data_IF_571478597651
#
_entry.id   IF_571478597651
#
_cell.length_a   1.000
_cell.length_b   1.000
_cell.length_c   1.000
_cell.angle_alpha   90.00
_cell.angle_beta   90.00
_cell.angle_gamma   90.00
#
_symmetry.space_group_name_H-M   'P 1'
#
loop_
_entity.id
_entity.type
_entity.pdbx_description
1 polymer ?
#
# COMPACT_ATOMS: atom_id res chain seq x y z
N UNK A 1 53.33 -20.09 25.56
CA UNK A 1 52.72 -20.85 24.09
C UNK A 1 52.60 -20.07 23.29
N UNK A 2 53.75 -20.84 22.62
CA UNK A 2 52.76 -20.26 20.68
C UNK A 2 51.96 -19.82 20.66
N UNK A 3 52.12 -18.63 19.54
CA UNK A 3 53.34 -18.37 18.42
C UNK A 3 52.53 -17.31 17.18
N UNK A 4 53.14 -15.93 16.81
CA UNK A 4 52.52 -14.91 16.02
C UNK A 4 52.53 -15.91 14.67
N UNK A 5 51.77 -15.09 13.59
CA UNK A 5 51.65 -15.52 12.26
C UNK A 5 51.47 -14.42 11.84
N UNK A 6 51.69 -13.41 10.73
CA UNK A 6 51.99 -12.35 9.86
C UNK A 6 51.00 -11.67 9.10
N UNK A 7 50.67 -10.84 8.96
CA UNK A 7 50.53 -9.55 7.42
C UNK A 7 50.77 -10.36 6.35
N UNK A 8 49.97 -9.92 5.85
CA UNK A 8 49.45 -9.93 4.22
C UNK A 8 48.61 -8.91 3.45
N UNK A 9 49.49 -8.27 3.04
CA UNK A 9 49.32 -6.76 1.94
C UNK A 9 48.17 -7.33 1.13
N UNK A 10 47.12 -6.14 0.85
CA UNK A 10 46.21 -5.97 -0.52
C UNK A 10 47.22 -5.16 -1.38
N UNK A 11 47.31 -6.01 -2.39
CA UNK A 11 48.15 -5.14 -4.03
C UNK A 11 46.70 -4.67 -4.64
N UNK A 12 47.08 -3.23 -4.95
CA UNK A 12 46.25 -2.70 -6.27
C UNK A 12 44.85 -3.23 -6.81
N UNK A 13 44.39 -2.46 -6.79
CA UNK A 13 43.81 -2.22 -8.20
C UNK A 13 44.48 -1.76 -9.26
N UNK A 14 44.22 -2.02 -10.61
CA UNK A 14 44.73 -1.83 -11.63
C UNK A 14 43.66 -2.07 -12.95
N UNK A 15 43.67 -0.84 -12.94
CA UNK A 15 42.48 -0.77 -14.41
C UNK A 15 42.33 -1.50 -15.72
N UNK A 16 41.40 -2.30 -15.90
CA UNK A 16 42.00 -2.95 -17.15
C UNK A 16 41.48 -2.64 -18.71
N UNK A 17 41.24 -1.47 -18.72
CA UNK A 17 40.68 -0.58 -19.69
C UNK A 17 42.11 -0.85 -21.01
N UNK A 18 42.88 -1.34 -21.28
CA UNK A 18 43.66 -1.47 -22.22
C UNK A 18 44.09 -2.71 -22.98
N UNK A 19 44.33 -4.05 -22.54
CA UNK A 19 44.18 -5.29 -23.03
C UNK A 19 43.80 -6.06 -23.42
N UNK A 20 42.53 -5.60 -24.30
CA UNK A 20 41.85 -6.43 -24.85
C UNK A 20 41.65 -6.61 -26.81
N UNK A 21 43.08 -6.61 -27.09
CA UNK A 21 43.18 -6.49 -28.66
C UNK A 21 44.45 -7.16 -29.62
N UNK A 22 45.52 -7.95 -28.50
CA UNK A 22 46.53 -8.28 -29.11
C UNK A 22 46.76 -9.77 -28.82
N UNK A 23 46.13 -10.83 -28.36
CA UNK A 23 46.47 -12.30 -27.63
C UNK A 23 45.74 -13.49 -28.51
N UNK A 24 45.53 -12.62 -29.59
CA UNK A 24 44.11 -14.21 -30.19
C UNK A 24 45.08 -14.29 -31.32
N UNK A 25 46.43 -15.07 -31.46
CA UNK A 25 47.14 -15.01 -32.31
C UNK A 25 47.80 -16.37 -32.11
N UNK A 26 48.21 -17.06 -30.87
CA UNK A 26 48.86 -18.21 -30.95
C UNK A 26 47.98 -18.95 -29.95
N UNK A 27 46.98 -20.24 -30.03
CA UNK A 27 46.89 -21.44 -29.47
C UNK A 27 46.61 -22.75 -30.34
N UNK A 28 47.46 -23.57 -29.73
CA UNK A 28 47.25 -24.89 -30.72
C UNK A 28 46.28 -25.96 -29.85
N UNK A 29 45.78 -26.15 -30.29
CA UNK A 29 44.42 -27.27 -30.18
C UNK A 29 45.06 -28.38 -29.23
N UNK A 30 44.66 -28.72 -27.60
CA UNK A 30 44.73 -29.54 -27.12
C UNK A 30 44.66 -29.53 -25.57
N UNK A 31 43.19 -29.40 -25.15
CA UNK A 31 42.20 -29.40 -23.94
C UNK A 31 40.71 -29.98 -24.90
N UNK A 32 40.20 -30.79 -25.05
CA UNK A 32 38.78 -31.48 -24.85
C UNK A 32 38.52 -30.66 -23.23
N UNK A 33 37.38 -29.71 -22.87
CA UNK A 33 37.07 -29.61 -21.37
C UNK A 33 36.52 -30.61 -21.50
N UNK A 34 37.24 -31.32 -20.30
CA UNK A 34 36.30 -32.49 -19.53
C UNK A 34 35.01 -31.95 -18.93
N UNK A 35 33.84 -31.83 -19.55
CA UNK A 35 32.70 -31.42 -19.18
C UNK A 35 32.93 -32.41 -17.87
N UNK A 36 33.56 -31.69 -16.46
CA UNK A 36 32.97 -31.76 -15.45
C UNK A 36 31.69 -31.51 -15.22
N UNK A 37 31.24 -33.00 -15.09
CA UNK A 37 30.26 -32.93 -14.70
C UNK A 37 29.61 -32.83 -13.03
N UNK A 38 29.97 -31.12 -13.06
CA UNK A 38 29.43 -30.70 -11.62
C UNK A 38 28.08 -30.32 -12.33
N UNK A 39 27.09 -31.86 -12.33
CA UNK A 39 25.71 -31.26 -12.21
C UNK A 39 25.60 -30.83 -10.35
N UNK A 40 25.80 -29.14 -10.39
CA UNK A 40 25.46 -28.50 -9.84
C UNK A 40 23.50 -29.11 -9.89
N UNK A 41 22.74 -29.80 -8.63
CA UNK A 41 21.40 -30.40 -8.47
C UNK A 41 20.65 -28.78 -8.68
N UNK A 42 20.45 -28.86 -9.34
CA UNK A 42 19.91 -27.20 -9.42
C UNK A 42 18.43 -28.01 -8.68
N UNK A 43 18.87 -27.48 -7.26
CA UNK A 43 17.27 -27.93 -6.78
C UNK A 43 16.06 -27.37 -7.28
N UNK A 44 15.31 -27.76 -7.82
CA UNK A 44 13.72 -27.19 -8.04
C UNK A 44 13.51 -26.23 -7.37
N UNK A 45 13.49 -25.39 -8.42
CA UNK A 45 12.83 -24.01 -7.14
C UNK A 45 11.47 -24.39 -6.81
N UNK A 46 11.20 -24.13 -5.48
CA UNK A 46 10.12 -24.32 -5.31
C UNK A 46 8.91 -22.93 -5.06
N UNK A 47 8.05 -23.36 -6.51
CA UNK A 47 7.48 -22.35 -7.23
C UNK A 47 6.14 -21.99 -5.86
N UNK A 48 6.00 -21.74 -4.92
CA UNK A 48 4.63 -21.25 -4.06
C UNK A 48 3.63 -20.73 -4.97
N UNK A 49 2.66 -21.75 -4.99
CA UNK A 49 1.50 -21.06 -5.71
C UNK A 49 0.77 -20.22 -4.93
N UNK A 50 0.16 -18.71 -4.51
CA UNK A 50 -0.74 -17.97 -3.86
C UNK A 50 -2.06 -18.90 -3.98
N UNK A 51 -2.82 -19.28 -2.82
CA UNK A 51 -4.12 -19.87 -3.02
C UNK A 51 -5.31 -18.51 -3.49
N UNK A 52 -6.37 -18.65 -3.87
CA UNK A 52 -7.25 -17.85 -3.83
C UNK A 52 -7.93 -17.59 -2.95
N UNK A 53 -8.31 -18.31 -2.09
CA UNK A 53 -8.66 -18.30 -0.56
C UNK A 53 -7.58 -17.59 0.51
N UNK A 54 -6.36 -17.21 0.04
CA UNK A 54 -5.10 -16.37 0.58
C UNK A 54 -5.50 -15.29 1.86
N UNK A 55 -6.77 -14.28 1.37
CA UNK A 55 -6.84 -13.71 2.01
C UNK A 55 -8.12 -14.30 3.56
N UNK A 56 -8.44 -15.60 3.28
CA UNK A 56 -9.63 -15.51 4.14
C UNK A 56 -8.72 -16.11 5.53
N UNK A 57 -7.33 -17.05 5.07
CA UNK A 57 -6.42 -17.17 6.18
C UNK A 57 -6.15 -16.43 7.37
N UNK A 58 -5.74 -15.49 7.42
CA UNK A 58 -5.52 -14.46 8.44
C UNK A 58 -6.56 -13.10 8.75
N UNK A 59 -6.57 -13.10 9.58
CA UNK A 59 -7.62 -11.72 9.76
C UNK A 59 -6.89 -10.23 9.49
N UNK A 60 -5.40 -10.25 9.28
CA UNK A 60 -4.77 -9.10 8.63
C UNK A 60 -5.54 -8.87 7.09
N UNK A 61 -5.18 -9.90 6.40
CA UNK A 61 -5.68 -9.94 4.90
C UNK A 61 -6.99 -9.64 4.26
N UNK A 62 -8.22 -10.31 5.40
CA UNK A 62 -9.19 -10.35 5.74
C UNK A 62 -9.60 -8.84 5.62
N UNK A 63 -9.38 -8.05 6.49
CA UNK A 63 -9.50 -6.67 6.90
C UNK A 63 -9.19 -5.73 5.38
N UNK A 64 -7.77 -6.22 5.24
CA UNK A 64 -7.27 -5.56 4.08
C UNK A 64 -8.46 -5.44 2.88
N UNK A 65 -8.49 -6.40 2.22
CA UNK A 65 -9.82 -7.16 1.23
C UNK A 65 -11.06 -6.29 1.43
N UNK A 66 -11.75 -6.41 2.79
CA UNK A 66 -12.65 -5.75 3.37
C UNK A 66 -12.60 -4.11 3.07
N UNK A 67 -11.04 -3.64 3.60
CA UNK A 67 -11.18 -2.33 3.30
C UNK A 67 -11.12 -1.72 1.74
N UNK A 68 -10.82 -2.20 0.62
CA UNK A 68 -10.71 -2.29 -0.56
C UNK A 68 -12.32 -2.28 -0.96
N UNK A 69 -12.97 -3.19 -0.34
CA UNK A 69 -14.03 -3.55 -0.67
C UNK A 69 -15.20 -2.68 -0.28
N UNK A 70 -15.06 -1.44 0.22
CA UNK A 70 -15.68 -0.26 1.08
C UNK A 70 -15.83 0.78 -0.36
N UNK A 71 -14.91 0.70 -1.25
CA UNK A 71 -14.98 1.42 -2.09
C UNK A 71 -16.18 1.78 -3.53
N UNK A 72 -16.07 -0.25 -3.64
CA UNK A 72 -17.67 -0.44 -4.04
C UNK A 72 -19.31 0.22 -3.70
N UNK A 73 -19.75 0.45 -2.62
CA UNK A 73 -20.56 0.88 -2.01
C UNK A 73 -20.40 2.24 -1.45
N UNK A 74 -19.35 2.37 -1.37
CA UNK A 74 -18.88 4.18 -1.38
C UNK A 74 -18.84 5.10 -2.98
N UNK A 75 -18.22 4.31 -4.02
CA UNK A 75 -18.93 4.65 -5.92
C UNK A 75 -20.41 4.54 -5.76
N UNK A 76 -20.93 3.46 -5.35
CA UNK A 76 -22.14 3.16 -6.03
C UNK A 76 -23.23 4.56 -4.88
N UNK A 77 -23.16 4.76 -3.93
CA UNK A 77 -23.29 5.93 -3.24
C UNK A 77 -23.50 7.36 -3.53
N UNK A 78 -22.37 7.29 -3.97
CA UNK A 78 -21.77 8.65 -4.34
C UNK A 78 -22.51 9.03 -6.25
N UNK A 79 -22.46 8.07 -6.88
CA UNK A 79 -23.42 8.11 -7.72
C UNK A 79 -24.80 8.73 -8.01
N UNK A 80 -25.20 7.70 -7.24
CA UNK A 80 -26.82 8.16 -5.95
C UNK A 80 -26.88 9.36 -5.68
N UNK A 81 -25.76 9.83 -5.09
CA UNK A 81 -25.62 11.31 -4.52
C UNK A 81 -25.64 12.23 -5.74
N UNK A 82 -25.30 11.63 -6.67
CA UNK A 82 -25.12 12.62 -8.34
C UNK A 82 -26.59 12.90 -9.10
N UNK A 83 -27.32 11.61 -9.09
CA UNK A 83 -28.97 11.41 -9.23
C UNK A 83 -29.62 12.53 -8.99
N UNK A 84 -29.21 12.17 -7.18
CA UNK A 84 -29.84 13.18 -6.54
C UNK A 84 -29.90 14.57 -6.21
N UNK A 85 -28.47 14.90 -6.87
CA UNK A 85 -28.37 16.45 -6.83
C UNK A 85 -28.90 17.03 -8.26
N UNK A 86 -28.68 16.39 -9.47
CA UNK A 86 -29.07 16.66 -10.78
C UNK A 86 -30.96 16.71 -10.51
N UNK A 87 -31.65 15.82 -9.65
CA UNK A 87 -33.20 15.94 -9.50
C UNK A 87 -33.48 17.16 -8.51
N UNK A 88 -32.83 17.58 -7.71
CA UNK A 88 -32.94 18.76 -7.37
C UNK A 88 -33.06 20.09 -8.08
N UNK A 89 -32.03 20.23 -9.02
CA UNK A 89 -31.43 21.26 -9.79
C UNK A 89 -33.09 21.18 -10.80
N UNK A 90 -34.13 19.98 -11.14
CA UNK A 90 -34.57 20.33 -11.42
C UNK A 90 -36.19 20.72 -11.50
N UNK A 91 -36.08 21.40 -10.08
CA UNK A 91 -37.12 22.26 -9.61
C UNK A 91 -37.91 21.61 -8.13
N UNK A 92 -38.38 21.97 -7.00
CA UNK A 92 -38.93 22.21 -6.35
C UNK A 92 -40.12 20.96 -6.24
N UNK A 93 -40.74 21.20 -7.25
CA UNK A 93 -42.11 20.35 -7.62
C UNK A 93 -42.10 18.73 -8.38
N UNK A 94 -40.83 18.32 -8.46
CA UNK A 94 -40.91 16.95 -8.93
C UNK A 94 -39.95 16.19 -8.17
N UNK A 95 -39.25 17.17 -7.14
CA UNK A 95 -38.15 16.69 -6.19
C UNK A 95 -39.32 15.09 -5.07
N UNK A 96 -38.68 13.86 -5.47
CA UNK A 96 -39.39 13.48 -4.66
C UNK A 96 -38.62 12.35 -3.83
N UNK A 97 -37.87 12.39 -2.71
CA UNK A 97 -36.81 11.89 -2.05
C UNK A 97 -37.12 10.27 -2.04
N UNK A 98 -36.42 9.31 -2.64
CA UNK A 98 -36.54 8.01 -2.43
C UNK A 98 -36.01 7.26 -0.85
N UNK A 99 -37.07 7.74 -0.33
CA UNK A 99 -37.61 7.79 1.47
C UNK A 99 -37.57 6.32 1.36
N UNK A 100 -37.44 5.20 0.69
CA UNK A 100 -38.28 3.28 0.71
C UNK A 100 -37.17 2.91 2.05
N UNK A 101 -37.64 2.48 3.08
CA UNK A 101 -37.44 2.05 3.81
C UNK A 101 -35.87 1.22 3.86
N UNK A 102 -35.91 0.44 2.52
CA UNK A 102 -34.57 -0.54 2.14
C UNK A 102 -33.52 0.64 1.40
N UNK A 103 -33.88 1.54 1.04
CA UNK A 103 -33.16 3.12 0.58
C UNK A 103 -32.41 3.18 1.75
N UNK A 104 -33.00 3.81 2.66
CA UNK A 104 -32.49 3.94 3.61
C UNK A 104 -31.39 3.21 4.67
N UNK A 105 -31.72 2.04 4.94
CA UNK A 105 -31.01 0.99 5.53
C UNK A 105 -29.86 0.42 4.53
N UNK A 106 -30.07 1.11 3.28
CA UNK A 106 -28.45 0.71 2.27
C UNK A 106 -27.56 1.82 2.69
N UNK A 107 -28.19 3.48 2.87
CA UNK A 107 -27.19 4.34 2.96
C UNK A 107 -26.99 4.03 4.57
N UNK A 108 -27.18 3.82 5.59
CA UNK A 108 -26.88 3.19 6.40
C UNK A 108 -26.00 2.51 6.58
N UNK A 109 -25.94 1.14 6.13
CA UNK A 109 -24.87 0.70 5.31
C UNK A 109 -23.62 1.29 5.03
N UNK A 110 -23.67 1.69 3.88
CA UNK A 110 -22.73 2.82 3.08
C UNK A 110 -21.75 3.64 4.65
N UNK A 111 -23.14 4.08 4.92
CA UNK A 111 -22.27 4.73 6.28
C UNK A 111 -20.79 4.44 7.13
N UNK A 112 -21.52 3.12 7.26
CA UNK A 112 -20.59 2.34 7.88
C UNK A 112 -19.44 1.83 7.72
N UNK A 113 -19.46 1.78 6.45
CA UNK A 113 -18.38 1.82 5.43
C UNK A 113 -17.55 2.74 5.12
N UNK A 114 -18.30 3.72 4.77
CA UNK A 114 -17.55 5.12 5.26
C UNK A 114 -16.72 5.60 5.85
N UNK A 115 -17.52 4.94 7.31
CA UNK A 115 -16.65 5.23 8.64
C UNK A 115 -15.43 4.22 8.77
N UNK A 116 -15.84 3.10 8.53
CA UNK A 116 -14.37 1.53 8.81
C UNK A 116 -13.23 2.51 6.84
N UNK A 117 -14.09 2.98 5.90
CA UNK A 117 -12.47 3.42 5.10
C UNK A 117 -12.15 4.35 5.18
N UNK A 118 -12.91 5.41 6.37
CA UNK A 118 -12.10 7.06 6.71
C UNK A 118 -11.52 6.49 7.99
N UNK A 119 -11.67 5.80 8.95
CA UNK A 119 -10.96 5.36 9.66
C UNK A 119 -9.56 4.64 9.79
N UNK A 120 -9.69 3.75 8.65
CA UNK A 120 -8.37 2.69 8.14
C UNK A 120 -7.59 3.49 7.61
N UNK A 121 -8.07 4.90 6.60
CA UNK A 121 -7.33 5.76 5.71
C UNK A 121 -6.52 6.66 7.11
N UNK A 122 -7.52 7.30 7.60
CA UNK A 122 -6.67 8.11 8.61
C UNK A 122 -5.30 7.39 9.59
N UNK A 123 -6.00 6.11 9.73
CA UNK A 123 -4.82 5.17 10.30
C UNK A 123 -3.52 4.97 10.07
N UNK A 124 -3.78 4.75 8.58
CA UNK A 124 -2.70 4.56 7.66
C UNK A 124 -1.98 5.28 7.51
N UNK A 125 -2.35 6.72 7.36
CA UNK A 125 -1.73 8.32 6.88
C UNK A 125 -1.17 8.50 7.83
N UNK A 126 -1.38 8.04 9.00
CA UNK A 126 -0.51 8.93 10.17
C UNK A 126 0.76 7.93 10.75
N UNK A 127 0.64 6.43 9.95
CA UNK A 127 2.02 5.77 10.44
C UNK A 127 2.62 6.11 9.42
N UNK A 128 2.54 6.31 7.76
CA UNK A 128 3.23 6.75 6.53
C UNK A 128 4.12 8.20 6.98
N UNK A 129 3.31 9.29 7.23
CA UNK A 129 4.28 10.74 7.83
C UNK A 129 4.76 10.61 8.97
N UNK A 130 6.03 10.10 7.95
CA UNK A 130 7.00 10.65 9.49
C UNK A 130 7.91 11.52 9.18
N UNK A 131 7.42 12.69 10.36
CA UNK A 131 8.20 14.15 9.88
C UNK A 131 9.09 14.40 11.57
N UNK A 132 9.85 14.45 10.77
CA UNK A 132 10.89 14.80 11.67
C UNK A 132 10.59 16.70 12.30
N UNK A 133 10.40 17.02 13.27
CA UNK A 133 10.72 17.88 13.95
C UNK A 133 11.70 18.37 15.29
N UNK A 134 12.50 19.84 14.49
CA UNK A 134 13.27 20.01 15.50
C UNK A 134 14.74 18.97 15.78
N UNK A 135 14.63 18.10 14.41
CA UNK A 135 15.60 16.75 15.09
C UNK A 135 14.97 15.76 15.92
N UNK A 136 14.11 16.20 16.61
CA UNK A 136 13.45 15.21 17.58
C UNK A 136 12.19 13.85 16.40
N UNK A 137 12.01 12.79 16.40
CA UNK A 137 11.17 12.18 15.94
C UNK A 137 9.66 12.55 16.87
N UNK A 138 8.71 12.64 15.79
CA UNK A 138 7.45 13.00 15.96
C UNK A 138 7.14 11.81 17.00
N UNK A 139 6.96 11.74 17.62
CA UNK A 139 5.59 9.90 17.87
C UNK A 139 4.84 9.53 17.34
N UNK A 140 4.30 8.96 15.82
CA UNK A 140 3.66 8.43 14.92
C UNK A 140 2.03 9.17 15.97
N UNK A 141 1.84 8.45 17.00
CA UNK A 141 1.02 8.40 17.64
C UNK A 141 0.20 10.03 17.63
N UNK A 142 0.80 11.29 17.97
CA UNK A 142 0.22 12.20 17.78
C UNK A 142 0.09 12.48 16.39
N UNK A 143 0.90 12.58 15.38
CA UNK A 143 0.08 12.69 14.06
C UNK A 143 -1.21 12.16 13.52
N UNK A 144 -1.09 10.75 14.35
CA UNK A 144 -2.47 9.81 14.15
C UNK A 144 -3.99 10.58 14.89
N UNK A 145 -3.44 11.28 16.77
CA UNK A 145 -4.25 11.75 16.90
C UNK A 145 -4.90 13.17 16.35
N UNK A 146 -3.65 14.21 15.95
CA UNK A 146 -4.10 15.04 15.27
C UNK A 146 -5.11 14.89 14.03
N UNK A 147 -4.93 13.73 13.09
CA UNK A 147 -5.76 13.69 12.01
C UNK A 147 -7.00 13.28 12.48
N UNK A 148 -7.29 12.24 13.61
CA UNK A 148 -8.75 12.05 14.16
C UNK A 148 -9.28 13.39 14.76
N UNK A 149 -8.62 14.46 15.38
CA UNK A 149 -8.97 15.41 15.59
C UNK A 149 -9.30 16.33 15.00
N UNK A 150 -9.08 16.39 13.56
CA UNK A 150 -8.73 17.26 12.45
C UNK A 150 -10.59 17.00 12.09
N UNK A 151 -10.33 15.62 11.46
CA UNK A 151 -11.94 14.38 11.30
C UNK A 151 -13.08 14.83 12.10
N UNK A 152 -12.69 14.16 13.58
CA UNK A 152 -14.06 14.97 14.01
C UNK A 152 -14.51 16.52 14.23
N UNK A 153 -13.71 17.25 14.60
CA UNK A 153 -14.03 18.82 14.27
C UNK A 153 -14.39 18.79 13.15
N UNK A 154 -14.05 18.67 11.71
CA UNK A 154 -14.30 18.41 10.36
C UNK A 154 -16.11 18.25 10.72
N UNK A 155 -16.21 16.95 10.66
CA UNK A 155 -17.87 16.18 11.32
C UNK A 155 -18.46 17.12 12.24
N UNK A 156 -18.04 17.97 13.17
CA UNK A 156 -18.93 18.67 13.99
C UNK A 156 -19.39 19.96 13.62
N UNK A 157 -18.39 20.65 12.32
CA UNK A 157 -18.42 22.02 11.61
C UNK A 157 -19.73 21.63 10.89
N UNK A 158 -19.55 20.75 10.13
CA UNK A 158 -20.63 19.92 8.90
C UNK A 158 -22.09 20.03 9.51
N UNK A 159 -21.76 18.97 11.15
CA UNK A 159 -23.51 18.77 11.55
C UNK A 159 -24.01 20.05 11.99
N UNK A 160 -23.23 20.67 12.38
CA UNK A 160 -23.85 22.19 12.72
C UNK A 160 -23.84 23.26 11.67
N UNK A 161 -23.60 23.08 10.81
CA UNK A 161 -23.72 23.77 9.68
C UNK A 161 -25.00 23.16 9.12
N UNK A 162 -24.89 21.92 8.62
CA UNK A 162 -26.50 21.07 8.37
C UNK A 162 -27.95 21.34 9.25
N UNK A 163 -27.75 21.53 10.98
CA UNK A 163 -28.55 21.83 11.83
C UNK A 163 -29.06 23.48 11.48
N UNK A 164 -28.05 24.43 11.27
CA UNK A 164 -27.87 25.81 11.15
C UNK A 164 -28.58 26.23 9.73
N UNK A 165 -28.98 25.34 9.13
CA UNK A 165 -29.18 26.06 7.27
C UNK A 165 -30.60 25.21 7.50
N UNK A 166 -31.09 23.97 8.48
CA UNK A 166 -32.05 23.46 8.61
C UNK A 166 -33.23 24.17 9.72
N UNK A 167 -32.75 24.86 10.04
CA UNK A 167 -33.59 26.01 11.02
C UNK A 167 -34.03 27.46 9.97
#
# INVERSE_FOLDING_TARGET
MLGRLPQGRRPREGDPTDQARHDDALRPALRKPRLTTEAHTAQPEYRWRMPADWWARQRHYFLYVVREFTALPLALWLLWLLVEIKRAGDGPGRYAPHGSMPFVVFSVVVLLFALYHSYTFLSLAGTILHFKVFDRPVPSRLIVLSQFGLWAAASVVVGFALIWFAR
#
